data_IF_487202150038
#
_entry.id   IF_487202150038
#
_cell.length_a   1.000
_cell.length_b   1.000
_cell.length_c   1.000
_cell.angle_alpha   90.00
_cell.angle_beta   90.00
_cell.angle_gamma   90.00
#
_symmetry.space_group_name_H-M   'P 1'
#
loop_
_entity.id
_entity.type
_entity.pdbx_description
1 polymer ?
#
# COMPACT_ATOMS: atom_id res chain seq x y z
N UNK A 1 15.74 -19.82 -12.49
CA UNK A 1 13.93 -19.75 -13.92
C UNK A 1 13.21 -18.54 -13.41
N UNK A 2 12.86 -17.84 -14.16
CA UNK A 2 12.02 -16.76 -14.08
C UNK A 2 10.54 -16.93 -13.46
N UNK A 3 10.22 -16.56 -12.21
CA UNK A 3 8.84 -16.55 -11.33
C UNK A 3 7.94 -16.76 -12.59
N UNK A 4 7.15 -17.25 -12.34
CA UNK A 4 5.48 -17.43 -12.91
C UNK A 4 4.58 -16.57 -12.24
N UNK A 5 3.80 -15.07 -13.22
CA UNK A 5 3.02 -14.16 -12.60
C UNK A 5 1.57 -14.73 -13.59
N UNK A 6 1.35 -14.59 -12.71
CA UNK A 6 -0.33 -15.06 -13.16
C UNK A 6 -1.18 -13.45 -12.51
N UNK A 7 -1.83 -13.12 -13.89
CA UNK A 7 -2.51 -11.86 -13.87
C UNK A 7 -3.69 -11.89 -12.75
N UNK A 8 -4.01 -11.00 -11.92
CA UNK A 8 -5.04 -11.02 -11.12
C UNK A 8 -6.10 -9.68 -11.46
N UNK A 9 -5.48 -8.39 -11.68
CA UNK A 9 -6.26 -7.24 -12.19
C UNK A 9 -5.51 -6.96 -13.44
N UNK A 10 -5.49 -6.48 -14.63
CA UNK A 10 -5.18 -5.82 -15.56
C UNK A 10 -4.77 -4.75 -15.34
N UNK A 11 -4.14 -4.15 -16.28
CA UNK A 11 -4.03 -2.73 -16.29
C UNK A 11 -5.39 -1.31 -16.17
N UNK A 12 -6.12 -1.89 -17.50
CA UNK A 12 -7.45 -1.43 -17.76
C UNK A 12 -8.25 -1.50 -16.43
N UNK A 13 -8.33 -2.52 -15.52
CA UNK A 13 -9.16 -2.94 -14.19
C UNK A 13 -8.40 -1.63 -13.16
N UNK A 14 -7.14 -1.89 -13.06
CA UNK A 14 -6.61 -0.43 -12.09
C UNK A 14 -7.24 0.42 -12.37
N UNK A 15 -6.76 1.17 -13.71
CA UNK A 15 -7.02 2.52 -14.32
C UNK A 15 -8.08 2.85 -13.82
N UNK A 16 -8.74 2.18 -14.18
CA UNK A 16 -10.79 2.36 -13.88
C UNK A 16 -10.97 2.45 -12.72
N UNK A 17 -10.58 1.34 -12.10
CA UNK A 17 -10.71 1.56 -10.47
C UNK A 17 -10.10 3.00 -9.53
N UNK A 18 -8.88 3.31 -10.32
CA UNK A 18 -8.65 4.69 -9.68
C UNK A 18 -9.20 5.76 -9.90
N UNK A 19 -9.54 5.60 -10.99
CA UNK A 19 -10.44 6.78 -11.78
C UNK A 19 -12.12 6.97 -11.05
N UNK A 20 -12.76 5.69 -10.35
CA UNK A 20 -13.51 5.34 -9.49
C UNK A 20 -13.84 6.59 -8.27
N UNK A 21 -12.35 5.80 -7.74
CA UNK A 21 -12.26 6.33 -6.24
C UNK A 21 -11.90 7.67 -6.24
N UNK A 22 -11.26 8.44 -7.33
CA UNK A 22 -10.87 9.25 -7.60
C UNK A 22 -11.62 10.50 -7.85
N UNK A 23 -13.09 10.12 -8.50
CA UNK A 23 -14.32 10.73 -8.48
C UNK A 23 -14.93 11.22 -7.29
N UNK A 24 -14.79 9.90 -6.39
CA UNK A 24 -15.34 9.89 -4.75
C UNK A 24 -14.75 10.59 -4.12
N UNK A 25 -13.24 10.98 -4.19
CA UNK A 25 -12.56 11.66 -3.23
C UNK A 25 -12.65 13.35 -3.79
N UNK A 26 -12.77 13.58 -5.10
CA UNK A 26 -12.93 14.73 -5.44
C UNK A 26 -14.82 15.28 -4.96
N UNK A 27 -15.66 14.68 -4.69
CA UNK A 27 -16.83 14.88 -3.89
C UNK A 27 -16.82 15.25 -3.00
N UNK A 28 -15.66 14.39 -1.93
CA UNK A 28 -15.67 14.33 -0.53
C UNK A 28 -15.18 15.63 -0.47
N UNK A 29 -13.58 16.65 -1.25
CA UNK A 29 -12.85 17.32 -1.10
C UNK A 29 -13.20 18.40 -2.04
N UNK A 30 -14.46 18.50 -2.14
CA UNK A 30 -14.95 19.78 -2.97
C UNK A 30 -14.74 21.19 -2.35
N UNK A 31 -14.09 22.22 -2.78
CA UNK A 31 -13.94 23.07 -2.08
C UNK A 31 -12.73 23.14 -1.39
N UNK A 32 -12.15 22.23 -0.87
CA UNK A 32 -10.68 21.85 -0.06
C UNK A 32 -9.70 21.39 -0.66
N UNK A 33 -8.49 21.95 0.23
CA UNK A 33 -7.19 21.18 -0.44
C UNK A 33 -6.75 20.01 -0.13
N UNK A 34 -6.37 18.56 -0.39
CA UNK A 34 -5.31 17.37 0.00
C UNK A 34 -4.07 17.94 0.07
N UNK A 35 -3.36 17.30 1.07
CA UNK A 35 -2.06 16.98 1.27
C UNK A 35 -1.81 15.21 0.97
N UNK A 36 -1.66 14.80 0.40
CA UNK A 36 -1.32 13.42 -0.22
C UNK A 36 0.07 12.89 0.54
N UNK A 37 0.29 11.60 1.36
CA UNK A 37 1.42 11.19 2.16
C UNK A 37 1.56 9.77 1.03
N UNK A 38 2.44 9.64 0.60
CA UNK A 38 2.47 8.88 -0.09
C UNK A 38 3.45 7.74 0.70
N UNK A 39 2.85 6.34 1.08
CA UNK A 39 4.10 5.47 1.70
C UNK A 39 4.81 4.48 0.82
N UNK A 40 6.22 5.19 0.83
CA UNK A 40 7.39 4.24 -0.16
C UNK A 40 7.34 3.22 0.46
N UNK A 41 7.82 2.05 -0.72
CA UNK A 41 8.31 2.43 -1.83
C UNK A 41 6.96 1.88 -2.93
N UNK A 42 6.04 0.91 -1.94
CA UNK A 42 5.12 0.15 -2.65
C UNK A 42 3.82 1.21 -3.16
N UNK A 43 3.49 2.63 -2.67
CA UNK A 43 2.26 3.11 -3.31
C UNK A 43 2.82 4.31 -3.89
N UNK A 44 3.77 4.45 -4.33
CA UNK A 44 4.51 5.78 -5.85
C UNK A 44 3.78 5.33 -6.52
N UNK A 45 3.71 4.31 -7.54
CA UNK A 45 2.40 4.30 -8.76
C UNK A 45 1.09 4.79 -8.18
N UNK A 46 0.54 4.28 -7.55
CA UNK A 46 -0.63 4.40 -6.90
C UNK A 46 -0.72 5.84 -6.59
N UNK A 47 -0.06 6.57 -5.90
CA UNK A 47 -0.43 7.76 -5.01
C UNK A 47 -0.05 8.65 -6.30
N UNK A 48 0.98 8.80 -7.79
CA UNK A 48 0.73 9.55 -9.06
C UNK A 48 -0.02 9.01 -9.96
N UNK A 49 -0.88 8.42 -9.91
CA UNK A 49 -1.83 7.84 -10.87
C UNK A 49 -3.73 9.10 -10.09
N UNK A 50 -3.29 8.60 -8.23
CA UNK A 50 -4.38 8.80 -8.54
C UNK A 50 -4.87 10.44 -8.29
N UNK A 51 -2.79 11.55 -7.86
CA UNK A 51 -2.88 12.57 -8.38
C UNK A 51 -2.81 13.31 -8.99
N UNK A 52 -3.09 12.37 -10.04
CA UNK A 52 -3.36 13.28 -11.65
C UNK A 52 -4.64 13.25 -11.91
N UNK A 53 -5.27 12.48 -11.07
CA UNK A 53 -7.24 12.47 -11.44
C UNK A 53 -8.26 13.51 -10.80
N UNK A 54 -6.90 13.81 -9.28
CA UNK A 54 -8.09 15.25 -8.41
C UNK A 54 -7.88 16.21 -9.32
N UNK A 55 -8.79 16.77 -9.02
CA UNK A 55 -9.46 18.46 -9.45
C UNK A 55 -9.40 19.14 -8.21
N UNK A 56 -8.91 19.23 -7.35
CA UNK A 56 -8.75 20.25 -6.09
C UNK A 56 -7.26 21.05 -6.30
N UNK A 57 -6.63 21.26 -5.23
CA UNK A 57 -5.45 21.73 -4.85
C UNK A 57 -4.53 20.45 -4.29
N UNK A 58 -3.63 19.91 -5.30
CA UNK A 58 -3.04 18.89 -4.23
C UNK A 58 -1.69 19.48 -3.77
N UNK A 59 -1.16 18.76 -2.56
CA UNK A 59 0.12 18.68 -2.01
C UNK A 59 0.80 17.27 -1.90
N UNK A 60 2.14 17.12 -2.07
CA UNK A 60 2.26 15.45 -1.71
C UNK A 60 3.56 15.56 -1.41
N UNK A 61 3.78 14.86 0.10
CA UNK A 61 4.99 14.60 -0.09
C UNK A 61 5.15 12.86 0.69
N UNK A 62 6.02 12.01 1.24
CA UNK A 62 6.80 11.19 0.91
C UNK A 62 6.97 10.73 2.00
N UNK A 63 6.29 9.68 2.89
CA UNK A 63 7.24 8.69 4.07
C UNK A 63 8.11 7.65 3.98
N UNK A 64 8.75 7.07 4.44
CA UNK A 64 9.00 5.56 4.69
C UNK A 64 9.33 4.72 5.72
N UNK A 65 8.74 4.07 6.00
CA UNK A 65 8.64 3.33 7.73
C UNK A 65 9.16 1.67 7.44
N UNK A 66 9.72 0.93 7.95
CA UNK A 66 10.53 -0.24 8.17
C UNK A 66 9.67 -1.13 9.37
N UNK A 67 9.41 -2.23 8.97
CA UNK A 67 8.41 -2.86 10.20
C UNK A 67 9.92 -3.81 11.17
N UNK A 68 10.45 -3.18 12.11
CA UNK A 68 11.59 -4.22 12.76
C UNK A 68 11.53 -5.52 13.26
N UNK A 69 12.18 -6.15 12.20
CA UNK A 69 11.71 -7.98 12.55
C UNK A 69 11.79 -8.90 11.70
N UNK A 70 13.19 -9.08 10.96
CA UNK A 70 13.41 -10.05 9.87
C UNK A 70 13.43 -11.89 11.07
N UNK A 71 11.85 -11.97 11.32
CA UNK A 71 11.48 -13.34 12.01
C UNK A 71 10.11 -13.13 12.15
N UNK A 72 10.09 -14.37 12.60
CA UNK A 72 8.43 -15.12 12.76
C UNK A 72 7.54 -14.04 13.99
N UNK A 73 8.25 -13.78 14.97
CA UNK A 73 7.67 -12.42 16.10
C UNK A 73 8.23 -11.03 15.42
N UNK A 74 7.26 -10.06 15.10
CA UNK A 74 7.11 -8.62 14.29
C UNK A 74 7.66 -8.20 16.36
N UNK A 75 8.32 -7.59 16.73
CA UNK A 75 8.26 -6.56 17.99
C UNK A 75 7.48 -5.90 17.78
N UNK A 76 6.73 -5.53 17.03
CA UNK A 76 5.71 -4.34 16.65
C UNK A 76 6.30 -2.69 16.55
N UNK A 77 7.97 -2.62 16.22
CA UNK A 77 8.31 -1.47 16.62
C UNK A 77 8.47 -1.05 15.12
N UNK A 78 7.98 -0.03 14.81
CA UNK A 78 7.99 0.60 13.54
C UNK A 78 8.75 1.58 13.81
N UNK A 79 9.79 1.82 12.48
CA UNK A 79 11.15 3.22 12.49
C UNK A 79 10.58 3.98 11.21
N UNK A 80 10.42 4.75 11.19
CA UNK A 80 10.30 6.18 10.27
C UNK A 80 11.98 6.03 9.58
N UNK A 81 11.91 5.78 7.98
CA UNK A 81 12.91 5.85 7.90
C UNK A 81 13.54 7.21 6.83
N UNK A 82 12.25 7.60 6.33
CA UNK A 82 12.04 8.88 5.87
C UNK A 82 10.94 9.76 6.42
N UNK A 83 11.41 10.54 6.55
CA UNK A 83 9.90 11.19 7.80
C UNK A 83 9.37 12.55 6.42
N UNK A 84 8.35 13.18 6.72
CA UNK A 84 7.81 14.44 6.01
C UNK A 84 8.82 15.44 5.61
N UNK A 85 8.43 15.87 4.47
CA UNK A 85 9.62 17.49 4.30
C UNK A 85 8.52 18.57 5.12
N UNK A 86 6.93 18.19 4.88
CA UNK A 86 6.14 19.71 5.10
C UNK A 86 5.80 19.56 6.82
N UNK A 87 5.26 20.66 7.49
CA UNK A 87 4.11 20.43 9.05
C UNK A 87 2.98 20.07 7.86
N UNK A 88 2.16 19.18 9.34
CA UNK A 88 0.72 18.84 8.99
C UNK A 88 -0.26 19.69 9.15
N UNK A 89 0.24 20.11 10.38
CA UNK A 89 -0.81 21.39 10.81
C UNK A 89 -1.88 22.65 10.00
N UNK A 90 -3.25 21.71 10.26
CA UNK A 90 -4.44 22.42 9.73
C UNK A 90 -4.58 21.80 8.36
N UNK A 91 -3.85 20.91 8.06
CA UNK A 91 -3.61 20.45 6.25
C UNK A 91 -5.00 18.98 6.53
N UNK A 92 -5.77 19.20 5.02
CA UNK A 92 -7.07 17.56 5.11
C UNK A 92 -5.12 17.10 4.70
N UNK A 93 -5.42 15.77 5.21
CA UNK A 93 -3.62 14.74 5.03
C UNK A 93 -4.96 13.12 3.97
N UNK A 94 -4.35 12.66 3.05
CA UNK A 94 -4.58 11.80 2.23
C UNK A 94 -3.32 11.10 2.18
N UNK A 95 -3.42 9.59 3.36
CA UNK A 95 -2.14 8.88 3.20
C UNK A 95 -2.46 7.89 2.10
N UNK A 96 -1.79 7.49 1.52
CA UNK A 96 -1.58 6.55 0.49
C UNK A 96 -1.35 5.58 0.32
N UNK A 97 -1.70 4.16 0.49
CA UNK A 97 -0.88 2.97 0.67
C UNK A 97 -1.20 1.87 -0.34
N UNK A 98 -0.10 1.02 -0.90
CA UNK A 98 -0.42 0.44 -1.71
C UNK A 98 -1.15 -1.06 -1.49
N UNK A 99 -1.15 -1.64 -0.34
CA UNK A 99 -1.56 -2.84 0.04
C UNK A 99 -1.45 -2.65 1.59
N UNK A 100 -2.93 -2.79 2.45
CA UNK A 100 -2.61 -3.03 3.56
C UNK A 100 -3.18 -4.26 3.95
N UNK A 101 -1.87 -4.81 4.91
CA UNK A 101 -2.25 -6.53 4.65
C UNK A 101 -2.87 -6.75 6.36
N UNK A 102 -1.89 -7.05 7.50
CA UNK A 102 -1.81 -6.95 8.98
C UNK A 102 -2.42 -5.61 9.58
N UNK A 103 -2.42 -4.36 9.17
CA UNK A 103 -2.61 -2.96 9.12
C UNK A 103 -2.08 -2.62 10.24
N UNK A 104 -0.39 -3.41 10.96
CA UNK A 104 -0.05 -2.88 12.49
C UNK A 104 0.82 -1.72 12.21
N UNK A 105 1.64 -1.28 11.03
CA UNK A 105 2.31 -0.70 10.81
C UNK A 105 1.75 0.98 10.35
N UNK A 106 0.21 0.85 9.66
CA UNK A 106 -0.26 2.14 9.61
C UNK A 106 -0.97 2.68 10.64
N UNK A 107 -1.24 1.42 11.39
CA UNK A 107 -1.82 1.97 13.14
C UNK A 107 -1.12 2.49 13.72
N UNK A 108 0.02 2.60 13.46
CA UNK A 108 1.45 3.11 14.38
C UNK A 108 1.12 4.61 13.68
N UNK A 109 1.20 4.42 12.20
CA UNK A 109 1.83 5.72 11.53
C UNK A 109 0.65 6.73 11.35
N UNK A 110 -0.77 6.26 11.71
CA UNK A 110 -1.77 7.05 12.01
C UNK A 110 -2.19 7.78 13.06
N UNK A 111 -1.53 7.38 14.17
CA UNK A 111 -1.36 7.96 15.70
C UNK A 111 -0.27 9.00 15.35
N UNK A 112 0.98 8.70 14.80
CA UNK A 112 2.14 9.22 14.76
C UNK A 112 1.79 10.45 14.10
N UNK A 113 0.94 10.73 13.11
CA UNK A 113 0.69 11.74 12.01
C UNK A 113 -0.40 13.16 12.57
N UNK A 114 -1.49 11.73 13.42
CA UNK A 114 -2.50 12.61 14.38
C UNK A 114 -2.22 13.51 15.22
N UNK A 115 -0.72 13.33 15.80
CA UNK A 115 -0.26 14.01 16.26
C UNK A 115 0.63 15.53 16.21
N UNK A 116 0.44 15.56 14.90
CA UNK A 116 1.52 16.38 13.99
C UNK A 116 0.42 17.83 13.53
N UNK A 117 -0.94 17.60 14.47
CA UNK A 117 -1.68 18.78 13.94
C UNK A 117 -2.64 18.65 12.65
N UNK A 118 -2.64 17.66 12.17
CA UNK A 118 -4.02 17.83 10.15
C UNK A 118 -4.98 18.52 10.96
N UNK A 119 -5.75 19.20 10.32
CA UNK A 119 -7.33 19.20 10.66
C UNK A 119 -8.14 17.61 10.18
N UNK A 120 -7.66 16.85 9.46
CA UNK A 120 -8.21 15.49 9.08
C UNK A 120 -7.26 14.69 8.66
N UNK A 121 -7.40 13.27 8.97
CA UNK A 121 -6.70 12.31 8.38
C UNK A 121 -7.55 10.95 7.70
N UNK A 122 -7.26 10.65 6.90
CA UNK A 122 -8.13 10.19 5.52
C UNK A 122 -7.19 8.61 5.07
N UNK A 123 -7.55 7.52 4.80
CA UNK A 123 -7.14 6.67 4.20
C UNK A 123 -7.33 6.38 3.04
N UNK A 124 -6.46 5.91 2.00
CA UNK A 124 -6.50 5.39 0.72
C UNK A 124 -5.75 4.06 0.06
N UNK A 125 -6.46 2.92 -0.18
CA UNK A 125 -5.26 2.16 -0.25
C UNK A 125 -6.12 1.36 -1.73
N UNK A 126 -4.75 1.07 -2.50
CA UNK A 126 -4.93 0.30 -3.76
C UNK A 126 -5.87 -1.42 -3.61
N UNK A 127 -5.23 -1.82 -2.23
CA UNK A 127 -5.41 -3.26 -2.22
C UNK A 127 -5.34 -2.88 -1.10
N UNK A 128 -6.90 -4.20 -0.49
CA UNK A 128 -6.95 -4.00 0.86
C UNK A 128 -7.11 -5.82 1.26
N UNK A 129 -6.49 -6.64 1.88
CA UNK A 129 -6.47 -7.92 2.77
C UNK A 129 -7.33 -7.98 3.92
N UNK A 130 -8.52 -7.69 4.04
CA UNK A 130 -9.49 -7.84 5.38
C UNK A 130 -8.96 -8.81 6.09
N UNK A 131 -8.75 -10.28 5.47
CA UNK A 131 -8.59 -11.09 6.25
C UNK A 131 -7.26 -11.50 7.14
N UNK A 132 -6.07 -10.87 6.36
CA UNK A 132 -5.14 -10.39 7.36
C UNK A 132 -5.39 -9.50 8.32
N UNK A 133 -6.02 -8.79 8.48
CA UNK A 133 -5.82 -7.68 9.30
C UNK A 133 -6.64 -8.05 11.18
N UNK A 134 -5.48 -7.82 11.69
CA UNK A 134 -4.95 -7.90 12.70
C UNK A 134 -5.59 -7.07 13.86
N UNK A 135 -5.11 -5.29 13.37
CA UNK A 135 -6.00 -4.10 14.02
C UNK A 135 -7.07 -3.61 13.00
N UNK A 136 -8.35 -3.99 13.79
CA UNK A 136 -9.63 -3.65 13.17
C UNK A 136 -9.70 -2.39 13.17
N UNK A 137 -8.73 -1.40 14.03
CA UNK A 137 -8.99 0.01 13.83
C UNK A 137 -8.77 0.93 13.40
N UNK A 138 -7.72 -0.05 12.63
CA UNK A 138 -7.60 0.89 10.83
C UNK A 138 -8.77 1.07 10.23
N UNK A 139 -9.64 2.20 9.71
CA UNK A 139 -10.34 2.79 9.21
C UNK A 139 -9.80 2.98 7.89
N UNK A 140 -10.25 2.47 6.71
CA UNK A 140 -10.22 2.68 5.55
C UNK A 140 -11.05 3.41 4.88
N UNK A 141 -10.85 4.49 4.34
CA UNK A 141 -11.56 5.15 3.56
C UNK A 141 -12.13 5.13 2.30
N UNK A 142 -11.15 5.28 1.71
CA UNK A 142 -11.30 4.68 0.03
C UNK A 142 -10.18 3.57 0.06
N UNK A 143 -11.12 2.41 -0.79
CA UNK A 143 -10.24 0.91 -1.38
C UNK A 143 -10.73 0.82 -2.68
N UNK A 144 -9.47 0.22 -3.13
CA UNK A 144 -9.60 0.02 -4.84
C UNK A 144 -10.02 -1.57 -5.02
N UNK A 145 -9.32 -2.30 -4.09
CA UNK A 145 -9.72 -3.68 -4.84
C UNK A 145 -9.71 -4.37 -2.91
N UNK A 146 -10.98 -5.40 -2.73
CA UNK A 146 -10.81 -6.61 -1.91
C UNK A 146 -9.83 -7.68 -2.45
N UNK A 147 -8.44 -8.34 -1.98
CA UNK A 147 -8.37 -9.02 -2.42
C UNK A 147 -7.86 -10.55 -1.44
N UNK A 148 -7.71 -12.04 -1.61
CA UNK A 148 -7.90 -12.86 -1.67
C UNK A 148 -6.57 -12.54 -0.76
N UNK A 149 -6.02 -13.27 0.22
CA UNK A 149 -4.51 -13.70 0.61
C UNK A 149 -3.40 -14.67 -0.18
N UNK A 150 -3.24 -13.28 -1.12
CA UNK A 150 -2.42 -14.11 -2.42
C UNK A 150 -1.21 -13.19 -2.40
N UNK A 151 0.17 -13.80 -2.62
CA UNK A 151 1.66 -12.38 -2.43
C UNK A 151 1.24 -12.26 -4.22
N UNK A 152 0.75 -11.17 -3.93
CA UNK A 152 1.13 -9.99 -5.16
C UNK A 152 2.11 -9.13 -5.11
N UNK A 153 2.37 -8.75 -6.81
CA UNK A 153 3.35 -7.78 -6.93
C UNK A 153 2.97 -7.11 -7.93
N UNK A 154 3.31 -5.79 -8.94
CA UNK A 154 2.99 -4.96 -9.83
C UNK A 154 2.29 -3.73 -8.94
N UNK A 155 2.61 -2.92 -10.31
CA UNK A 155 2.09 -1.92 -9.53
C UNK A 155 2.73 -1.21 -8.30
N UNK A 156 3.95 -1.36 -8.26
CA UNK A 156 4.70 -0.81 -7.05
C UNK A 156 5.24 -1.95 -6.01
N UNK A 157 3.98 -2.77 -5.83
CA UNK A 157 4.43 -3.80 -5.14
C UNK A 157 5.87 -4.65 -5.65
N UNK A 158 6.38 -5.41 -4.67
CA UNK A 158 7.65 -5.94 -4.66
C UNK A 158 7.58 -8.14 -4.68
N UNK A 159 8.03 -8.33 -4.99
CA UNK A 159 8.88 -9.49 -4.83
C UNK A 159 10.25 -9.50 -4.93
N UNK A 160 11.45 -9.15 -3.36
CA UNK A 160 12.89 -8.88 -3.47
C UNK A 160 13.24 -7.87 -4.63
N UNK A 161 12.55 -7.01 -4.32
CA UNK A 161 12.83 -5.48 -5.12
C UNK A 161 12.48 -5.89 -6.83
N UNK A 162 11.87 -6.80 -7.19
CA UNK A 162 11.42 -7.30 -8.90
C UNK A 162 10.10 -6.71 -8.90
N UNK A 163 9.36 -6.71 -10.23
CA UNK A 163 8.40 -6.62 -10.68
C UNK A 163 7.40 -5.25 -10.22
N UNK A 164 7.83 -4.10 -9.55
CA UNK A 164 7.28 -3.30 -9.22
C UNK A 164 6.62 -2.58 -10.39
N UNK A 165 7.69 -2.40 -11.39
CA UNK A 165 7.26 -2.06 -13.00
C UNK A 165 6.04 -2.28 -14.06
N UNK A 166 5.58 -3.54 -13.46
CA UNK A 166 4.37 -3.98 -14.00
C UNK A 166 3.36 -3.12 -13.91
N UNK A 167 2.97 -2.91 -15.31
CA UNK A 167 1.46 -2.09 -14.87
C UNK A 167 0.58 -2.37 -14.52
N UNK A 168 0.30 -3.72 -14.34
CA UNK A 168 -1.07 -4.62 -13.92
C UNK A 168 -0.74 -5.43 -11.93
N UNK A 169 -1.42 -5.74 -11.94
CA UNK A 169 -1.29 -6.37 -10.47
C UNK A 169 -1.19 -8.30 -10.67
N UNK A 170 -0.36 -8.90 -10.43
CA UNK A 170 -0.13 -10.11 -10.55
C UNK A 170 -0.10 -11.04 -9.12
N UNK A 171 -0.07 -12.65 -8.93
CA UNK A 171 0.70 -13.49 -8.33
C UNK A 171 1.39 -13.99 -8.48
N UNK A 172 2.46 -14.36 -7.80
CA UNK A 172 4.09 -14.64 -7.97
C UNK A 172 3.22 -16.13 -7.33
N UNK A 173 3.70 -17.51 -8.70
CA UNK A 173 3.32 -18.43 -8.39
C UNK A 173 5.06 -19.30 -8.46
N UNK A 174 5.03 -18.99 -6.76
CA UNK A 174 6.80 -19.90 -6.49
C UNK A 174 6.33 -21.11 -7.01
N UNK A 175 7.14 -21.36 -7.71
CA UNK A 175 7.19 -22.90 -8.57
C UNK A 175 8.30 -23.45 -7.24
N UNK A 176 7.28 -24.15 -6.18
CA UNK A 176 7.94 -25.16 -5.61
C UNK A 176 8.54 -26.59 -6.52
N UNK A 177 9.90 -26.44 -6.56
CA UNK A 177 10.56 -27.67 -7.06
C UNK A 177 10.76 -28.19 -5.60
N UNK A 178 10.10 -29.40 -5.93
CA UNK A 178 9.64 -30.52 -5.45
C UNK A 178 11.28 -31.08 -5.06
N UNK A 179 12.01 -31.02 -4.46
CA UNK A 179 13.22 -31.94 -3.75
C UNK A 179 12.95 -32.76 -3.90
N UNK A 180 12.41 -34.32 -4.36
CA UNK A 180 12.47 -35.10 -3.96
C UNK A 180 13.90 -35.61 -3.02
N UNK A 181 13.58 -36.22 -2.12
CA UNK A 181 14.74 -36.48 -1.03
C UNK A 181 15.55 -37.09 -1.75
N UNK A 182 16.86 -37.03 -2.17
CA UNK A 182 17.69 -38.07 -2.67
C UNK A 182 17.81 -39.03 -2.31
N UNK A 183 17.97 -40.40 -3.23
CA UNK A 183 17.92 -41.94 -2.52
C UNK A 183 19.03 -42.04 -1.56
N UNK A 184 19.56 -41.12 -1.30
CA UNK A 184 21.00 -41.19 0.07
C UNK A 184 20.62 -41.16 1.19
N UNK A 185 19.46 -40.51 1.48
CA UNK A 185 19.07 -40.31 2.97
C UNK A 185 18.10 -41.79 3.63
N UNK A 186 18.10 -42.43 2.98
CA UNK A 186 17.10 -44.18 3.34
C UNK A 186 18.82 -44.73 3.77
N UNK A 187 19.07 -44.91 4.71
CA UNK A 187 20.18 -45.74 5.83
C UNK A 187 19.94 -45.09 7.22
#
# INVERSE_FOLDING_TARGET
>A
MADKIRVLLTEEEVDKRINEVAEQINKDYAGKSVHLICILKGGVFFTCELAKRLNMPVSMDFMSVSSYGAGTVSSGVVRIIKDLDEPLEGKNVLIVEDIIDSGRTLAYLIEVLKQRGPKDIHLCTLLDKPERRVKKQVKVDYTCFTIPDEFVVGYGLDYDQKYRNLPYIGVVEVCLLYTSPSPRDRQ
#
